data_IF_445771302535
#
_entry.id   IF_445771302535
#
_cell.length_a   1.000
_cell.length_b   1.000
_cell.length_c   1.000
_cell.angle_alpha   90.00
_cell.angle_beta   90.00
_cell.angle_gamma   90.00
#
_symmetry.space_group_name_H-M   'P 1'
#
loop_
_entity.id
_entity.type
_entity.pdbx_description
1 polymer ?
#
# COMPACT_ATOMS: atom_id res chain seq x y z
N UNK A 1 -7.48 23.90 -10.92
CA UNK A 1 -6.46 23.56 -11.42
C UNK A 1 -4.98 24.09 -10.99
N UNK A 2 -4.52 23.23 -9.42
CA UNK A 2 -3.61 24.01 -8.60
C UNK A 2 -3.09 23.69 -8.01
N UNK A 3 -1.80 23.44 -7.27
CA UNK A 3 -0.74 22.54 -6.66
C UNK A 3 -0.74 21.39 -6.93
N UNK A 4 0.54 21.24 -7.35
CA UNK A 4 1.56 20.14 -7.81
C UNK A 4 2.37 20.41 -7.29
N UNK A 5 2.86 19.94 -6.07
CA UNK A 5 4.02 19.67 -5.26
C UNK A 5 5.12 20.33 -5.58
N UNK A 6 5.23 21.57 -5.09
CA UNK A 6 7.24 22.18 -4.95
C UNK A 6 8.08 21.73 -4.25
N UNK A 7 8.52 20.34 -4.88
CA UNK A 7 10.06 19.49 -4.34
C UNK A 7 10.99 20.49 -5.39
N UNK A 8 11.47 21.12 -5.20
CA UNK A 8 12.93 21.95 -5.98
C UNK A 8 13.55 20.78 -5.68
N UNK A 9 13.75 20.79 -7.28
CA UNK A 9 15.21 19.55 -7.86
C UNK A 9 15.93 20.51 -8.67
N UNK A 10 16.73 21.06 -8.24
CA UNK A 10 17.92 21.42 -9.04
C UNK A 10 17.63 22.27 -10.88
N UNK A 11 16.59 22.81 -10.86
CA UNK A 11 16.72 23.35 -12.76
C UNK A 11 16.69 22.19 -13.47
N UNK A 12 16.23 21.38 -13.49
CA UNK A 12 16.40 20.20 -14.61
C UNK A 12 14.64 19.99 -14.89
N UNK A 13 14.73 20.02 -16.05
CA UNK A 13 13.35 19.54 -16.71
C UNK A 13 13.39 18.15 -16.61
N UNK A 14 12.09 17.44 -15.61
CA UNK A 14 11.55 16.49 -15.78
C UNK A 14 10.84 15.53 -16.92
N UNK A 15 11.47 14.60 -17.33
CA UNK A 15 11.50 13.76 -18.51
C UNK A 15 11.14 12.49 -18.64
N UNK A 16 10.72 11.88 -19.12
CA UNK A 16 10.58 10.15 -19.11
C UNK A 16 11.39 9.88 -18.94
N UNK A 17 12.74 9.94 -19.52
CA UNK A 17 14.12 9.58 -18.79
C UNK A 17 14.64 9.77 -17.78
N UNK A 18 14.59 10.57 -17.46
CA UNK A 18 15.66 11.22 -15.98
C UNK A 18 14.03 10.76 -14.58
N UNK A 19 12.80 11.00 -14.95
CA UNK A 19 11.74 10.66 -14.35
C UNK A 19 11.93 9.42 -12.97
N UNK A 20 12.87 9.36 -11.93
CA UNK A 20 12.34 8.65 -10.80
C UNK A 20 11.17 7.90 -10.36
N UNK A 21 11.09 6.48 -11.13
CA UNK A 21 9.61 6.26 -11.12
C UNK A 21 9.28 5.31 -9.81
N UNK A 22 9.33 5.30 -8.88
CA UNK A 22 9.38 4.90 -7.44
C UNK A 22 9.80 6.30 -6.77
N UNK A 23 9.81 7.11 -7.14
CA UNK A 23 9.72 8.60 -6.04
C UNK A 23 8.49 8.13 -5.41
N UNK A 24 8.45 8.23 -4.29
CA UNK A 24 6.89 8.22 -3.85
C UNK A 24 5.46 9.07 -4.29
N UNK A 25 5.84 9.90 -4.67
CA UNK A 25 4.68 10.66 -5.25
C UNK A 25 4.18 10.39 -6.14
N UNK A 26 5.19 10.20 -7.34
CA UNK A 26 4.84 9.66 -8.80
C UNK A 26 4.30 8.57 -8.26
N UNK A 27 4.47 7.26 -7.99
CA UNK A 27 4.37 5.69 -7.39
C UNK A 27 2.83 5.75 -6.77
N UNK A 28 2.84 6.77 -5.43
CA UNK A 28 1.51 7.28 -5.10
C UNK A 28 0.20 7.94 -6.22
N UNK A 29 0.86 8.59 -7.00
CA UNK A 29 -0.09 9.32 -8.23
C UNK A 29 -0.75 8.01 -9.50
N UNK A 30 0.47 7.16 -9.21
CA UNK A 30 -0.02 5.58 -10.39
C UNK A 30 -1.05 4.98 -9.54
N UNK A 31 -0.26 4.72 -8.45
CA UNK A 31 -1.36 3.52 -7.52
C UNK A 31 -2.38 3.60 -6.39
N UNK A 32 -1.89 4.92 -5.84
CA UNK A 32 -3.12 5.26 -5.14
C UNK A 32 -4.00 6.61 -5.78
N UNK A 33 -4.80 5.82 -6.50
CA UNK A 33 -5.58 6.94 -7.41
C UNK A 33 -6.59 5.93 -8.12
N UNK A 34 -7.90 6.62 -7.65
CA UNK A 34 -9.34 5.38 -7.89
C UNK A 34 -9.43 5.49 -9.63
N UNK A 35 -9.22 6.47 -10.19
CA UNK A 35 -8.80 6.66 -11.61
C UNK A 35 -8.21 5.57 -12.13
N UNK A 36 -7.47 5.14 -11.99
CA UNK A 36 -6.25 4.18 -11.88
C UNK A 36 -6.05 3.05 -11.54
N UNK A 37 -7.08 2.25 -10.62
CA UNK A 37 -7.58 1.20 -10.01
C UNK A 37 -6.84 0.20 -10.94
N UNK A 38 -6.80 0.37 -12.01
CA UNK A 38 -6.67 -1.20 -12.66
C UNK A 38 -4.99 -1.04 -13.05
N UNK A 39 -4.38 -0.33 -13.02
CA UNK A 39 -3.14 -0.12 -13.20
C UNK A 39 -2.43 -0.71 -11.35
N UNK A 40 -3.40 -0.89 -10.55
CA UNK A 40 -2.88 -1.28 -9.36
C UNK A 40 -3.06 -2.92 -9.08
N UNK A 41 -4.04 -3.14 -9.73
CA UNK A 41 -5.03 -4.18 -9.57
C UNK A 41 -4.03 -5.00 -10.58
N UNK A 42 -3.92 -5.30 -11.47
CA UNK A 42 -2.63 -5.59 -12.68
C UNK A 42 -1.44 -5.93 -12.00
N UNK A 43 -0.98 -4.71 -11.35
CA UNK A 43 0.62 -4.91 -10.43
C UNK A 43 0.51 -6.12 -9.30
N UNK A 44 -0.61 -6.25 -8.54
CA UNK A 44 -0.94 -6.70 -7.49
C UNK A 44 -1.10 -8.38 -8.03
N UNK A 45 -1.92 -8.34 -8.90
CA UNK A 45 -1.61 -10.01 -9.55
C UNK A 45 -1.04 -9.94 -10.45
N UNK A 46 -0.16 -9.44 -10.79
CA UNK A 46 0.95 -10.04 -11.37
C UNK A 46 1.93 -10.72 -10.56
N UNK A 47 2.29 -10.25 -8.82
CA UNK A 47 2.68 -10.60 -7.69
C UNK A 47 1.82 -11.87 -7.64
N UNK A 48 0.65 -11.95 -7.22
CA UNK A 48 -0.13 -13.59 -7.20
C UNK A 48 -0.25 -14.41 -7.96
N UNK A 49 0.02 -14.12 -9.44
CA UNK A 49 0.24 -15.10 -10.64
C UNK A 49 1.51 -15.71 -10.28
N UNK A 50 2.75 -14.73 -10.05
CA UNK A 50 4.13 -15.10 -9.50
C UNK A 50 4.14 -15.69 -8.62
N UNK A 51 3.82 -15.80 -7.60
CA UNK A 51 3.04 -16.94 -6.14
C UNK A 51 2.49 -17.70 -6.53
N UNK A 52 1.69 -18.10 -7.63
CA UNK A 52 0.78 -19.17 -7.86
C UNK A 52 -0.46 -19.10 -7.27
N UNK A 53 -1.05 -17.52 -6.60
CA UNK A 53 -2.09 -17.61 -5.76
C UNK A 53 -3.25 -17.06 -7.10
N UNK A 54 -4.24 -17.40 -5.94
CA UNK A 54 -5.80 -16.86 -6.74
C UNK A 54 -5.54 -15.08 -6.47
N UNK A 55 -5.67 -14.69 -8.09
CA UNK A 55 -5.91 -13.08 -8.37
C UNK A 55 -7.32 -13.17 -7.96
N UNK A 56 -7.31 -11.75 -7.65
CA UNK A 56 -8.16 -10.72 -7.11
C UNK A 56 -9.27 -9.91 -8.25
N UNK A 57 -10.37 -9.87 -8.67
CA UNK A 57 -11.13 -9.56 -9.72
C UNK A 57 -11.49 -8.02 -9.82
N UNK A 58 -11.44 -7.43 -8.04
CA UNK A 58 -12.06 -6.00 -8.04
C UNK A 58 -10.75 -5.61 -6.63
N UNK A 59 -10.74 -4.31 -6.47
CA UNK A 59 -9.98 -3.52 -5.41
C UNK A 59 -11.01 -2.46 -5.35
N UNK A 60 -11.09 -2.11 -3.63
CA UNK A 60 -11.72 -0.74 -3.55
C UNK A 60 -10.81 -0.41 -2.29
N UNK A 61 -10.31 0.86 -2.39
CA UNK A 61 -9.37 1.60 -1.79
C UNK A 61 -9.83 1.68 -0.76
N UNK A 62 -9.02 1.37 0.52
CA UNK A 62 -8.97 1.68 2.05
C UNK A 62 -8.74 2.99 2.81
N UNK A 63 -9.02 3.39 3.91
CA UNK A 63 -8.08 4.56 4.52
C UNK A 63 -6.77 4.02 4.74
N UNK A 64 -5.87 5.36 4.41
CA UNK A 64 -4.33 4.64 4.87
C UNK A 64 -3.75 5.07 5.90
N UNK A 65 -4.70 6.06 6.33
CA UNK A 65 -4.39 6.11 7.85
C UNK A 65 -4.99 5.28 8.89
N UNK A 66 -4.24 4.68 9.63
CA UNK A 66 -4.48 4.00 10.74
C UNK A 66 -3.86 5.00 12.21
N UNK A 67 -4.97 5.37 12.59
CA UNK A 67 -5.15 5.72 14.44
C UNK A 67 -4.36 5.07 14.92
N UNK A 68 -3.38 5.16 16.87
CA UNK A 68 -2.88 3.99 16.93
C UNK A 68 -4.32 3.34 18.09
N UNK A 69 -3.67 2.16 17.79
CA UNK A 69 -5.01 1.69 18.80
C UNK A 69 -4.89 2.04 20.16
N UNK A 70 -3.68 2.52 20.94
CA UNK A 70 -3.52 3.21 21.92
C UNK A 70 -2.99 4.33 22.62
N UNK A 71 -3.14 4.64 23.29
CA UNK A 71 -3.39 6.43 24.17
C UNK A 71 -1.43 6.60 23.71
N UNK A 72 -0.21 6.17 23.34
CA UNK A 72 0.62 5.97 23.58
C UNK A 72 1.44 4.74 22.19
N UNK A 73 0.42 4.74 21.76
CA UNK A 73 0.74 3.64 20.73
C UNK A 73 1.03 4.65 19.23
N UNK A 74 1.59 3.76 17.97
CA UNK A 74 1.99 4.54 16.73
C UNK A 74 0.88 4.29 15.74
N UNK A 75 0.67 5.37 14.93
CA UNK A 75 -0.60 5.15 14.08
C UNK A 75 0.97 4.96 12.47
N UNK A 76 0.01 4.54 11.71
CA UNK A 76 0.06 4.10 10.38
C UNK A 76 -0.42 4.80 9.15
N UNK A 77 0.55 5.08 8.18
CA UNK A 77 0.04 5.74 7.09
C UNK A 77 0.47 5.07 6.09
N UNK A 78 -0.16 4.25 5.58
CA UNK A 78 0.30 3.03 4.43
C UNK A 78 0.34 4.23 3.09
N UNK A 79 1.25 3.64 2.18
CA UNK A 79 0.95 4.26 0.40
C UNK A 79 -0.12 3.77 -0.20
N UNK A 80 -0.75 2.57 -0.61
CA UNK A 80 -1.50 2.14 -0.71
C UNK A 80 -2.34 0.45 0.14
N UNK A 81 -3.63 1.09 0.15
CA UNK A 81 -4.61 -0.30 0.90
C UNK A 81 -5.74 -0.58 0.13
N UNK A 82 -6.29 -1.92 -0.11
CA UNK A 82 -7.63 -1.57 -0.40
C UNK A 82 -7.79 -3.19 -0.65
N UNK A 83 -9.33 -3.79 -0.28
CA UNK A 83 -9.95 -4.66 -0.17
C UNK A 83 -10.63 -5.44 -1.35
N UNK A 84 -10.55 -6.25 -1.69
CA UNK A 84 -10.87 -6.72 -3.13
C UNK A 84 -12.50 -7.56 -2.51
N UNK A 85 -13.10 -7.98 -3.36
CA UNK A 85 -14.04 -8.93 -3.49
C UNK A 85 -14.50 -9.80 -2.43
N UNK A 86 -13.21 -10.70 -2.03
CA UNK A 86 -13.55 -11.68 -1.71
C UNK A 86 -12.97 -11.64 0.00
N UNK A 87 -12.89 -10.21 0.09
CA UNK A 87 -12.02 -9.48 1.79
C UNK A 87 -10.77 -9.53 1.56
N UNK A 88 -9.95 -10.26 0.89
CA UNK A 88 -8.78 -10.15 0.79
C UNK A 88 -7.95 -8.80 0.86
N UNK A 89 -7.76 -8.54 1.95
CA UNK A 89 -6.62 -6.88 2.38
C UNK A 89 -5.59 -6.78 1.43
N UNK A 90 -5.43 -6.03 0.57
CA UNK A 90 -3.72 -6.15 -0.33
C UNK A 90 -2.95 -4.48 0.77
N UNK A 91 -1.99 -4.25 0.84
CA UNK A 91 -1.22 -3.46 1.29
C UNK A 91 -0.33 -3.49 0.16
N UNK A 92 0.07 -2.31 -0.54
CA UNK A 92 1.34 -2.14 -1.01
C UNK A 92 2.19 -1.32 -0.98
N UNK A 93 3.68 -0.65 -0.46
CA UNK A 93 4.59 0.09 -0.06
C UNK A 93 5.25 -0.13 -0.87
N UNK A 94 6.09 1.09 -1.37
CA UNK A 94 6.95 1.57 -2.61
C UNK A 94 8.15 2.45 -1.85
N UNK A 95 8.91 1.69 -2.07
CA UNK A 95 10.36 2.48 -0.69
C UNK A 95 11.47 3.11 -1.99
N UNK A 96 12.00 4.33 -1.80
CA UNK A 96 13.46 4.34 -2.23
C UNK A 96 14.50 4.09 -1.32
N UNK A 97 14.12 4.52 -0.49
CA UNK A 97 15.26 4.20 1.15
C UNK A 97 15.21 2.65 1.69
N UNK A 98 16.05 1.59 2.02
CA UNK A 98 16.25 0.93 2.65
C UNK A 98 16.41 1.21 3.60
N UNK A 99 15.94 1.10 4.84
CA UNK A 99 15.35 1.50 6.22
C UNK A 99 15.58 0.16 6.49
N UNK A 100 16.86 0.24 8.05
CA UNK A 100 17.24 -1.10 8.51
C UNK A 100 16.27 -1.81 9.50
N UNK A 101 15.36 -1.23 9.60
CA UNK A 101 13.98 -1.71 10.01
C UNK A 101 12.51 -1.91 9.51
N UNK A 102 12.78 -2.14 7.90
CA UNK A 102 11.61 -2.23 6.84
C UNK A 102 10.90 -3.58 7.62
N UNK A 103 11.65 -4.56 7.67
CA UNK A 103 11.62 -5.86 8.61
C UNK A 103 10.24 -5.79 9.19
N UNK A 104 10.21 -5.03 10.15
CA UNK A 104 9.87 -4.83 11.52
C UNK A 104 8.49 -3.82 11.32
N UNK A 105 8.90 -2.82 10.14
CA UNK A 105 7.56 -2.09 9.73
C UNK A 105 6.81 -2.73 9.25
N UNK A 106 7.03 -2.95 7.83
CA UNK A 106 6.07 -4.55 7.22
C UNK A 106 5.37 -4.99 7.95
N UNK A 107 6.39 -5.53 9.27
CA UNK A 107 5.54 -7.06 10.25
C UNK A 107 4.39 -5.67 10.82
N UNK A 108 4.75 -4.90 11.42
CA UNK A 108 4.14 -4.02 12.33
C UNK A 108 2.85 -3.38 11.30
N UNK A 109 3.18 -2.73 10.21
CA UNK A 109 1.84 -2.35 9.51
C UNK A 109 1.14 -3.53 9.18
N UNK A 110 1.20 -4.56 9.00
CA UNK A 110 0.79 -6.18 8.57
C UNK A 110 -0.69 -6.25 9.67
N UNK A 111 0.26 -6.19 10.86
CA UNK A 111 -0.53 -6.80 11.94
C UNK A 111 -1.71 -5.66 12.44
N UNK A 112 -1.59 -4.70 11.92
CA UNK A 112 -2.67 -3.61 12.42
C UNK A 112 -3.60 -3.58 11.43
N UNK A 113 -3.16 -4.10 10.60
CA UNK A 113 -4.62 -4.23 9.31
C UNK A 113 -4.94 -6.05 9.31
N UNK A 114 -4.36 -6.28 9.76
CA UNK A 114 -5.18 -7.89 10.43
C UNK A 114 -5.94 -7.76 11.48
N UNK A 115 -5.31 -7.12 12.66
CA UNK A 115 -6.29 -7.24 14.13
C UNK A 115 -7.55 -6.68 14.27
N UNK A 116 -7.03 -5.06 13.54
CA UNK A 116 -8.34 -4.62 13.27
C UNK A 116 -9.57 -4.88 12.85
N UNK A 117 -9.34 -6.38 11.95
CA UNK A 117 -10.68 -6.81 11.39
C UNK A 117 -11.49 -7.30 12.42
N UNK A 118 -11.09 -8.05 13.98
CA UNK A 118 -11.63 -8.36 14.39
C UNK A 118 -12.12 -7.68 15.92
N UNK A 119 -13.64 -7.93 16.01
CA UNK A 119 -14.20 -6.87 17.07
C UNK A 119 -13.60 -8.27 18.77
N UNK A 120 -14.29 -7.59 19.74
CA UNK A 120 -14.08 -8.50 20.76
C UNK A 120 -15.67 -9.38 20.71
N UNK A 121 -15.48 -10.89 20.67
CA UNK A 121 -16.64 -11.75 20.24
C UNK A 121 -16.62 -12.43 19.16
N UNK A 122 -15.69 -12.12 18.14
CA UNK A 122 -15.79 -12.70 17.04
C UNK A 122 -14.87 -13.53 16.57
N UNK A 123 -15.29 -15.21 15.78
CA UNK A 123 -14.10 -16.04 15.80
C UNK A 123 -13.56 -15.52 14.88
N UNK A 124 -11.88 -15.96 15.04
CA UNK A 124 -10.89 -15.89 14.15
C UNK A 124 -11.20 -16.66 12.68
N UNK A 125 -12.38 -17.35 12.86
CA UNK A 125 -12.09 -18.00 11.48
C UNK A 125 -12.97 -16.62 10.50
N UNK A 126 -13.16 -15.89 10.92
CA UNK A 126 -13.94 -15.00 10.42
C UNK A 126 -12.45 -13.99 9.66
N UNK A 127 -11.15 -14.15 10.27
CA UNK A 127 -10.06 -13.39 9.61
C UNK A 127 -9.73 -13.23 8.31
N UNK A 128 -9.77 -12.36 7.14
CA UNK A 128 -9.48 -12.65 6.12
C UNK A 128 -8.37 -12.86 5.52
N UNK A 129 -7.67 -13.72 4.24
CA UNK A 129 -6.51 -12.92 4.01
C UNK A 129 -6.17 -11.42 3.96
N UNK A 130 -5.15 -11.27 4.76
CA UNK A 130 -4.30 -10.26 4.38
C UNK A 130 -2.33 -10.01 3.26
N UNK A 131 -2.71 -9.34 2.54
CA UNK A 131 -1.56 -9.39 1.88
C UNK A 131 -0.33 -8.57 2.02
N UNK A 132 0.78 -7.95 1.92
CA UNK A 132 1.62 -6.79 1.78
C UNK A 132 2.61 -7.38 1.20
N UNK A 133 2.83 -6.32 -0.05
CA UNK A 133 3.74 -6.59 -1.01
C UNK A 133 4.41 -5.38 -1.04
N UNK A 134 5.93 -5.38 -0.85
CA UNK A 134 6.98 -4.30 -0.25
C UNK A 134 7.68 -4.50 -1.32
N UNK A 135 7.48 -3.09 -2.39
CA UNK A 135 8.86 -3.02 -3.42
C UNK A 135 9.89 -2.19 -3.05
N UNK A 136 11.49 -2.77 -2.85
CA UNK A 136 12.40 -2.02 -2.62
C UNK A 136 13.49 -1.87 -3.86
N UNK A 137 14.09 -0.91 -3.67
CA UNK A 137 15.22 -0.69 -4.55
C UNK A 137 16.32 -1.22 -3.79
#
# INVERSE_FOLDING_TARGET
MENVLQEVVQGEVLTVENLNRMNDAFAKFIFANEARKQLTLDLVNSFFEFEGTTQITDFKFSDRELDPERKLGKGVVLDVVGESSDRTLVNVEIQLQQFDDMDRRTLYYWSQLYTRRLLCGEDYESLNRTVAINILD
#
